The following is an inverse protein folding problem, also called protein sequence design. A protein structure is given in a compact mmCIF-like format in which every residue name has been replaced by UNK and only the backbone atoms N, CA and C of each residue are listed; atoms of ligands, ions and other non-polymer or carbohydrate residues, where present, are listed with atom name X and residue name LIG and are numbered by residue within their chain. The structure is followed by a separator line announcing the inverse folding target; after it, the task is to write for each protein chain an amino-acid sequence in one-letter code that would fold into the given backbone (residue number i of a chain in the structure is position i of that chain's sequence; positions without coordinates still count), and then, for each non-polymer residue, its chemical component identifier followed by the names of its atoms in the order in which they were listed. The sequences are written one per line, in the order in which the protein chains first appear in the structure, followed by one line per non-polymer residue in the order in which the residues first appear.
data_IF_788191094236
#
_entry.id   IF_788191094236
#
_cell.length_a   1.000
_cell.length_b   1.000
_cell.length_c   1.000
_cell.angle_alpha   90.00
_cell.angle_beta   90.00
_cell.angle_gamma   90.00
#
_symmetry.space_group_name_H-M   'P 1'
#
loop_
_entity.id
_entity.type
_entity.pdbx_description
1 polymer ?
#
# COMPACT_ATOMS: atom_id res chain seq x y z
N UNK A 1 7.50 7.67 0.01
CA UNK A 1 6.00 7.47 -0.36
C UNK A 1 5.03 8.80 0.02
N UNK A 2 5.07 9.35 1.88
CA UNK A 2 4.56 10.34 2.05
C UNK A 2 4.70 12.10 0.85
N UNK A 3 3.69 12.44 0.41
CA UNK A 3 3.92 13.88 -0.76
C UNK A 3 3.36 13.62 -1.93
N UNK A 4 3.08 12.49 -2.44
CA UNK A 4 3.21 12.31 -4.11
C UNK A 4 1.40 11.57 -4.44
N UNK A 5 0.96 11.08 -3.47
CA UNK A 5 -0.15 10.18 -2.96
C UNK A 5 -1.54 11.03 -3.92
N UNK A 6 -1.81 12.59 -3.64
CA UNK A 6 -2.35 13.41 -4.37
C UNK A 6 -2.43 13.76 -6.12
N UNK A 7 -1.47 13.26 -6.25
CA UNK A 7 -1.15 13.57 -7.94
C UNK A 7 -1.47 11.89 -8.86
N UNK A 8 -2.25 11.50 -7.83
CA UNK A 8 -2.99 9.66 -8.47
C UNK A 8 -4.20 10.49 -8.82
N UNK A 9 -4.84 11.29 -8.43
CA UNK A 9 -6.06 11.35 -8.50
C UNK A 9 -6.56 12.75 -9.32
N UNK A 10 -6.69 12.45 -10.53
CA UNK A 10 -7.23 13.76 -12.01
C UNK A 10 -8.40 14.15 -11.41
N UNK A 11 -9.63 13.98 -10.76
CA UNK A 11 -10.53 14.77 -10.63
C UNK A 11 -11.71 14.22 -9.43
N UNK A 12 -12.42 14.37 -8.81
CA UNK A 12 -13.49 13.97 -7.96
C UNK A 12 -13.49 13.36 -6.35
N UNK A 13 -13.49 13.66 -5.35
CA UNK A 13 -14.02 13.66 -3.79
C UNK A 13 -13.31 12.23 -3.59
N UNK A 14 -12.21 11.40 -4.02
CA UNK A 14 -11.52 10.71 -3.81
C UNK A 14 -11.24 10.97 -2.06
N UNK A 15 -11.45 10.25 -1.00
CA UNK A 15 -11.59 10.89 0.50
C UNK A 15 -10.10 10.32 0.44
N UNK A 16 -9.12 10.84 1.11
CA UNK A 16 -7.72 10.38 1.09
C UNK A 16 -6.79 9.34 1.58
N UNK A 17 -7.45 9.53 2.82
CA UNK A 17 -8.06 8.40 3.52
C UNK A 17 -7.34 6.92 3.22
N UNK A 18 -8.84 6.79 2.18
CA UNK A 18 -9.45 5.70 1.49
C UNK A 18 -8.04 5.26 0.35
N UNK A 19 -7.59 6.23 -0.45
CA UNK A 19 -6.60 6.21 -1.04
C UNK A 19 -4.84 5.52 -0.90
N UNK A 20 -4.54 6.46 0.24
CA UNK A 20 -3.72 5.76 1.12
C UNK A 20 -3.68 4.67 1.83
N UNK A 21 -4.52 4.30 2.75
CA UNK A 21 -4.72 2.76 3.14
C UNK A 21 -4.77 1.83 1.30
N UNK A 22 -5.83 2.42 0.01
CA UNK A 22 -6.25 0.88 -0.85
C UNK A 22 -4.42 0.96 -1.51
N UNK A 23 -3.57 2.25 -1.57
CA UNK A 23 -2.32 2.35 -1.92
C UNK A 23 -1.37 1.28 -0.92
N UNK A 24 -0.98 1.53 -0.28
CA UNK A 24 -0.84 0.57 1.10
C UNK A 24 -1.38 -0.88 1.14
N UNK A 25 -2.25 -1.04 0.81
CA UNK A 25 -2.74 -3.10 0.63
C UNK A 25 -2.25 -3.27 -0.59
N UNK A 26 -2.00 -2.50 -1.47
CA UNK A 26 -1.80 -2.84 -2.89
C UNK A 26 -0.06 -2.95 -3.15
N UNK A 27 0.41 -2.63 -2.67
CA UNK A 27 2.09 -2.35 -1.83
C UNK A 27 2.42 -3.47 -1.67
N UNK A 28 2.06 -3.96 -0.64
CA UNK A 28 1.61 -5.17 0.09
C UNK A 28 1.49 -6.44 -0.14
N UNK A 29 0.36 -6.13 -1.44
CA UNK A 29 -0.16 -7.17 -2.51
C UNK A 29 0.80 -7.72 -3.48
N UNK A 30 1.55 -6.97 -4.03
CA UNK A 30 2.54 -6.95 -4.65
C UNK A 30 4.09 -7.18 -4.38
N UNK A 31 4.58 -7.68 -3.24
CA UNK A 31 5.35 -7.64 -2.48
C UNK A 31 6.09 -9.16 -3.89
N UNK A 32 7.40 -9.07 -3.56
CA UNK A 32 7.98 -10.10 -4.81
C UNK A 32 8.39 -11.12 -3.87
N UNK A 33 8.79 -11.35 -2.63
CA UNK A 33 8.60 -12.71 -1.96
C UNK A 33 6.93 -12.45 -1.51
N UNK A 34 6.45 -14.18 -1.92
CA UNK A 34 5.22 -14.42 -1.70
C UNK A 34 4.68 -14.32 0.10
N UNK A 35 5.59 -14.64 0.24
CA UNK A 35 5.38 -14.90 2.06
C UNK A 35 5.11 -13.25 2.54
N UNK A 36 5.28 -12.43 2.52
CA UNK A 36 5.42 -11.30 3.08
C UNK A 36 3.64 -10.48 2.17
N UNK A 37 3.21 -10.85 1.44
CA UNK A 37 1.81 -10.67 1.18
C UNK A 37 1.08 -11.24 2.37
N UNK A 38 -0.12 -10.10 2.00
CA UNK A 38 -0.72 -10.50 3.66
C UNK A 38 -1.95 -11.38 3.06
N UNK A 39 -2.31 -12.71 3.99
CA UNK A 39 -3.47 -13.18 3.45
C UNK A 39 -5.10 -12.80 2.91
N UNK A 40 -5.47 -13.13 2.22
CA UNK A 40 -7.09 -12.43 1.69
C UNK A 40 -7.95 -11.90 2.68
N UNK A 41 -8.40 -12.57 3.17
CA UNK A 41 -8.98 -12.05 4.80
C UNK A 41 -8.42 -10.79 5.48
N UNK A 42 -7.42 -10.81 5.36
CA UNK A 42 -6.39 -9.57 6.09
C UNK A 42 -6.37 -8.29 5.47
N UNK A 43 -6.67 -8.62 4.09
CA UNK A 43 -6.82 -7.59 3.04
C UNK A 43 -8.22 -7.15 2.67
N UNK A 44 -8.51 -7.98 3.40
CA UNK A 44 -10.30 -7.50 3.05
C UNK A 44 -10.54 -6.35 4.46
N UNK A 45 -10.07 -7.00 5.79
CA UNK A 45 -9.86 -6.29 7.13
C UNK A 45 -9.34 -5.02 6.87
N UNK A 46 -8.05 -5.43 6.04
CA UNK A 46 -7.18 -4.10 6.40
C UNK A 46 -7.93 -2.68 5.10
N UNK A 47 -8.66 -3.33 4.02
CA UNK A 47 -9.48 -2.85 3.26
C UNK A 47 -10.71 -1.93 3.69
N UNK A 48 -11.43 -2.26 4.50
CA UNK A 48 -12.69 -1.88 5.57
C UNK A 48 -12.76 -0.97 6.47
N UNK A 49 -10.63 -1.19 6.33
CA UNK A 49 -10.21 -0.09 7.71
C UNK A 49 -10.37 -0.78 9.44
N UNK A 50 -10.71 -2.52 9.60
CA UNK A 50 -11.06 -2.50 10.70
C UNK A 50 -9.72 -3.37 11.38
N UNK A 51 -8.71 -3.09 10.17
CA UNK A 51 -7.49 -3.47 10.71
C UNK A 51 -6.19 -2.45 10.12
N UNK A 52 -5.57 -1.80 11.06
CA UNK A 52 -4.23 -1.03 10.44
C UNK A 52 -3.27 -1.60 9.33
N UNK A 53 -3.11 -0.68 8.31
CA UNK A 53 -1.99 -0.62 7.27
C UNK A 53 -1.07 -0.87 7.40
N UNK A 54 0.46 -1.62 7.82
CA UNK A 54 1.52 -1.01 8.29
C UNK A 54 2.32 -0.75 7.05
N UNK A 55 3.37 0.47 7.12
CA UNK A 55 4.10 1.10 6.19
C UNK A 55 4.58 -0.30 4.96
N UNK A 56 4.52 -0.26 3.77
CA UNK A 56 5.07 -1.45 2.96
C UNK A 56 6.19 -1.00 2.68
N UNK A 57 6.85 -2.46 2.62
CA UNK A 57 8.73 -2.18 2.51
C UNK A 57 8.82 -1.26 0.92
N UNK A 58 9.88 -0.44 1.03
CA UNK A 58 10.09 0.18 -0.37
C UNK A 58 10.01 -0.76 -1.46
N UNK A 59 9.60 -0.56 -2.02
CA UNK A 59 9.84 -1.50 -3.90
C UNK A 59 11.35 -1.16 -4.36
N UNK A 60 12.33 0.11 -3.55
CA UNK A 60 13.79 0.12 -4.36
C UNK A 60 14.57 -1.05 -3.92
N UNK A 61 14.98 -1.59 -5.18
CA UNK A 61 15.77 -3.22 -5.07
C UNK A 61 17.08 -2.45 -4.10
N UNK A 62 17.50 -3.39 -3.57
CA UNK A 62 19.16 -3.45 -2.32
C UNK A 62 20.08 -2.44 -3.76
N UNK A 63 20.16 -1.13 -3.82
CA UNK A 63 21.45 -0.73 -4.09
C UNK A 63 22.48 -0.69 -3.15
N UNK A 64 22.41 -1.82 -2.58
CA UNK A 64 24.04 -2.33 -1.81
C UNK A 64 24.84 -3.58 -2.77
N UNK A 65 25.20 -2.56 -3.93
CA UNK A 65 26.44 -3.49 -4.73
C UNK A 65 27.67 -2.29 -3.84
N UNK A 66 28.61 -2.88 -3.07
CA UNK A 66 29.92 -2.71 -3.02
C UNK A 66 30.47 -1.44 -2.36
#
# INVERSE_FOLDING_TARGET
MAGELEKLVEDENVDFVTLERTVKVGLWCIQEDPALRPLMKNVILMLEGTMDVPVPPSPVRSLVVS
#
